data_IF_699002418463
#
_entry.id   IF_699002418463
#
_cell.length_a   1.000
_cell.length_b   1.000
_cell.length_c   1.000
_cell.angle_alpha   90.00
_cell.angle_beta   90.00
_cell.angle_gamma   90.00
#
_symmetry.space_group_name_H-M   'P 1'
#
loop_
_entity.id
_entity.type
_entity.pdbx_description
1 polymer ?
#
# COMPACT_ATOMS: atom_id res chain seq x y z
N UNK A 1 2.11 -25.25 0.18
CA UNK A 1 2.12 -24.25 -0.65
C UNK A 1 2.22 -23.06 0.84
N UNK A 2 2.80 -22.61 1.42
CA UNK A 2 2.95 -22.25 2.82
C UNK A 2 2.47 -20.58 2.52
N UNK A 3 1.96 -20.14 3.93
CA UNK A 3 1.57 -18.69 4.40
C UNK A 3 2.00 -17.50 3.25
N UNK A 4 3.08 -17.80 3.01
CA UNK A 4 4.05 -17.05 2.21
C UNK A 4 3.76 -16.42 0.55
N UNK A 5 3.28 -17.85 0.13
CA UNK A 5 2.85 -17.78 -0.91
C UNK A 5 1.38 -17.32 -1.62
N UNK A 6 0.17 -17.74 -0.15
CA UNK A 6 -1.12 -16.70 -0.11
C UNK A 6 -0.90 -15.01 0.22
N UNK A 7 0.35 -14.90 1.09
CA UNK A 7 0.21 -13.50 1.42
C UNK A 7 0.66 -12.81 -0.06
N UNK A 8 1.57 -13.75 -1.11
CA UNK A 8 2.45 -12.82 -2.07
C UNK A 8 1.48 -12.58 -2.70
N UNK A 9 -0.14 -13.64 -3.07
CA UNK A 9 -1.43 -13.52 -4.23
C UNK A 9 -1.85 -12.24 -3.82
N UNK A 10 -2.03 -12.43 -2.37
CA UNK A 10 -3.06 -11.11 -1.72
C UNK A 10 -2.39 -9.54 -1.89
N UNK A 11 -1.35 -9.18 -2.43
CA UNK A 11 -0.69 -8.65 -2.34
C UNK A 11 -0.69 -8.03 -3.93
N UNK A 12 -0.55 -8.99 -5.06
CA UNK A 12 -0.84 -8.87 -6.14
C UNK A 12 -1.96 -8.80 -6.67
N UNK A 13 -3.00 -9.11 -5.92
CA UNK A 13 -4.44 -8.53 -5.98
C UNK A 13 -4.31 -7.03 -5.19
N UNK A 14 -4.02 -6.59 -4.35
CA UNK A 14 -4.01 -5.67 -3.99
C UNK A 14 -3.54 -4.43 -4.88
N UNK A 15 -2.08 -5.06 -5.67
CA UNK A 15 -2.19 -3.81 -6.58
C UNK A 15 -2.61 -4.09 -8.11
N UNK A 16 -3.75 -5.39 -8.56
CA UNK A 16 -4.45 -5.26 -9.53
C UNK A 16 -5.62 -4.04 -9.10
N UNK A 17 -6.00 -4.18 -7.85
CA UNK A 17 -7.07 -3.16 -7.63
C UNK A 17 -6.66 -2.06 -7.42
N UNK A 18 -5.54 -1.52 -6.80
CA UNK A 18 -4.88 -0.15 -7.30
C UNK A 18 -4.23 0.47 -8.25
N UNK A 19 -3.74 -0.70 -9.33
CA UNK A 19 -3.48 0.23 -10.60
C UNK A 19 -4.68 0.85 -11.39
N UNK A 20 -6.31 -0.15 -11.38
CA UNK A 20 -7.20 0.77 -11.88
C UNK A 20 -8.06 1.42 -10.91
N UNK A 21 -7.95 1.87 -9.77
CA UNK A 21 -7.77 2.99 -8.75
C UNK A 21 -7.60 4.70 -9.14
N UNK A 22 -6.10 4.84 -9.73
CA UNK A 22 -5.80 5.66 -9.42
C UNK A 22 -6.44 6.49 -10.80
N UNK A 23 -7.16 5.73 -11.75
CA UNK A 23 -7.82 6.90 -12.79
C UNK A 23 -9.33 7.07 -11.59
N UNK A 24 -9.96 6.37 -11.32
CA UNK A 24 -11.07 6.33 -10.48
C UNK A 24 -10.87 7.79 -8.85
N UNK A 25 -9.74 7.57 -8.85
CA UNK A 25 -9.07 8.68 -7.52
C UNK A 25 -9.33 10.25 -8.56
N UNK A 26 -8.38 10.29 -9.86
CA UNK A 26 -8.07 11.34 -10.56
C UNK A 26 -9.77 12.17 -10.77
N UNK A 27 -10.41 11.37 -11.04
CA UNK A 27 -12.14 11.94 -11.82
C UNK A 27 -12.66 11.55 -10.38
N UNK A 28 -12.68 11.37 -9.45
CA UNK A 28 -13.26 11.53 -7.92
C UNK A 28 -13.20 12.65 -7.60
N UNK A 29 -11.76 13.29 -7.56
CA UNK A 29 -11.50 14.58 -7.09
C UNK A 29 -11.56 15.85 -7.99
N UNK A 30 -12.26 15.07 -9.13
CA UNK A 30 -13.00 16.79 -10.25
C UNK A 30 -13.81 17.08 -9.85
N UNK A 31 -15.22 16.32 -8.77
CA UNK A 31 -16.15 16.64 -7.44
C UNK A 31 -16.26 16.95 -6.35
N UNK A 32 -14.90 16.14 -5.53
CA UNK A 32 -14.85 16.69 -4.30
C UNK A 32 -12.88 16.66 -3.97
N UNK A 33 -12.95 17.88 -2.82
CA UNK A 33 -11.45 18.03 -2.41
C UNK A 33 -10.97 16.75 -2.09
N UNK A 34 -9.66 17.05 -2.31
CA UNK A 34 -8.26 15.93 -1.82
C UNK A 34 -9.10 15.16 -0.37
N UNK A 35 -9.31 15.94 0.74
CA UNK A 35 -9.33 15.82 1.98
C UNK A 35 -10.63 15.11 2.73
N UNK A 36 -11.58 15.86 1.65
CA UNK A 36 -13.00 15.42 1.95
C UNK A 36 -13.32 13.74 1.11
N UNK A 37 -12.91 13.58 -0.12
CA UNK A 37 -12.46 12.39 -1.05
C UNK A 37 -11.93 11.37 -0.08
N UNK A 38 -10.50 11.82 0.45
CA UNK A 38 -9.95 10.29 1.42
C UNK A 38 -11.08 10.03 2.94
N UNK A 39 -11.91 11.41 3.32
CA UNK A 39 -12.63 11.16 4.28
C UNK A 39 -13.47 10.24 3.89
N UNK A 40 -14.00 10.28 3.06
CA UNK A 40 -15.18 9.61 2.63
C UNK A 40 -15.25 7.93 1.80
N UNK A 41 -13.62 8.19 1.56
CA UNK A 41 -13.46 6.59 0.75
C UNK A 41 -12.57 5.90 1.95
N UNK A 42 -12.06 6.13 2.79
CA UNK A 42 -11.42 5.35 4.28
C UNK A 42 -12.85 5.67 4.62
N UNK A 43 -13.51 6.11 5.36
CA UNK A 43 -14.83 5.87 6.15
C UNK A 43 -15.48 4.84 5.73
N UNK A 44 -15.40 4.70 4.06
CA UNK A 44 -16.57 3.57 3.80
C UNK A 44 -15.27 2.13 4.04
N UNK A 45 -13.91 2.15 3.84
CA UNK A 45 -13.24 0.94 3.59
C UNK A 45 -13.69 0.70 5.69
N UNK A 46 -13.24 1.44 6.38
CA UNK A 46 -13.88 1.19 7.80
C UNK A 46 -15.28 0.59 8.20
N UNK A 47 -15.96 0.95 7.27
CA UNK A 47 -17.59 0.50 7.52
C UNK A 47 -17.73 -0.91 7.00
N UNK A 48 -16.74 -1.02 5.94
CA UNK A 48 -16.54 -2.47 5.40
C UNK A 48 -15.91 -3.66 6.14
N UNK A 49 -14.63 -3.52 6.18
CA UNK A 49 -13.70 -3.98 7.51
C UNK A 49 -14.71 -4.06 8.89
N UNK A 50 -14.91 -3.06 9.77
CA UNK A 50 -15.88 -3.32 10.84
C UNK A 50 -17.17 -4.15 10.62
N UNK A 51 -17.90 -3.78 9.54
CA UNK A 51 -18.72 -5.16 9.05
C UNK A 51 -18.71 -6.43 9.04
N UNK A 52 -17.16 -6.66 8.32
CA UNK A 52 -16.49 -8.16 8.33
C UNK A 52 -16.23 -8.24 9.58
N UNK A 53 -15.84 -7.84 10.73
CA UNK A 53 -15.64 -7.98 11.78
C UNK A 53 -16.42 -8.51 12.99
N UNK A 54 -17.42 -7.43 13.23
CA UNK A 54 -18.70 -7.96 13.54
C UNK A 54 -19.69 -8.96 13.54
N UNK A 55 -19.74 -9.32 11.87
CA UNK A 55 -19.86 -10.44 11.45
C UNK A 55 -18.93 -11.58 11.75
N UNK A 56 -17.58 -11.74 12.34
CA UNK A 56 -16.87 -12.83 12.39
C UNK A 56 -17.09 -12.95 13.64
N UNK A 57 -17.16 -12.06 14.98
CA UNK A 57 -17.30 -11.49 16.03
C UNK A 57 -18.85 -12.18 16.32
N UNK A 58 -19.97 -12.31 15.31
CA UNK A 58 -21.45 -12.87 15.87
C UNK A 58 -21.51 -14.24 15.87
N UNK A 59 -20.21 -14.71 14.48
CA UNK A 59 -19.87 -16.22 14.03
C UNK A 59 -19.03 -17.09 15.60
N UNK A 60 -18.33 -16.19 16.09
CA UNK A 60 -17.67 -16.75 17.16
C UNK A 60 -18.29 -17.20 18.59
N UNK A 61 -17.45 -18.56 18.87
CA UNK A 61 -18.04 -18.67 20.25
C UNK A 61 -17.11 -18.29 21.22
N UNK A 62 -17.86 -18.17 22.62
CA UNK A 62 -17.60 -17.20 23.76
C UNK A 62 -16.18 -17.84 24.12
N UNK A 63 -14.71 -16.89 24.08
CA UNK A 63 -13.40 -16.92 24.43
C UNK A 63 -13.57 -17.52 25.19
N UNK A 64 -12.53 -18.39 25.91
CA UNK A 64 -12.41 -18.25 27.72
C UNK A 64 -11.36 -17.84 27.92
N UNK A 65 -11.27 -17.68 29.58
CA UNK A 65 -10.57 -16.60 30.20
C UNK A 65 -8.91 -16.79 29.77
N UNK A 66 -8.74 -17.47 29.54
CA UNK A 66 -6.75 -17.34 28.91
C UNK A 66 -6.82 -16.41 27.49
N UNK A 67 -7.63 -16.89 26.72
CA UNK A 67 -8.35 -15.90 25.85
C UNK A 67 -8.19 -15.03 25.86
N UNK A 68 -8.69 -14.50 26.55
CA UNK A 68 -9.25 -12.94 27.24
C UNK A 68 -8.10 -12.43 27.40
N UNK A 69 -7.10 -12.94 28.63
CA UNK A 69 -6.06 -11.90 28.57
C UNK A 69 -5.52 -11.92 27.70
N UNK A 70 -4.54 -12.72 26.70
CA UNK A 70 -4.01 -12.54 25.54
C UNK A 70 -4.62 -11.09 24.61
N UNK A 71 -6.29 -11.46 24.71
CA UNK A 71 -6.37 -10.69 23.52
C UNK A 71 -6.22 -9.70 23.99
N UNK A 72 -6.50 -8.99 25.28
CA UNK A 72 -6.64 -7.70 26.06
C UNK A 72 -4.50 -7.23 25.82
N UNK A 73 -3.50 -7.92 25.91
CA UNK A 73 -2.26 -7.98 25.82
C UNK A 73 -2.07 -7.35 23.95
N UNK A 74 -2.79 -8.03 23.19
CA UNK A 74 -2.87 -7.44 21.76
C UNK A 74 -3.27 -6.20 21.60
N UNK A 75 -4.62 -5.89 22.84
CA UNK A 75 -5.75 -4.74 22.41
C UNK A 75 -4.59 -3.43 22.21
N UNK A 76 -3.29 -3.03 23.33
CA UNK A 76 -2.60 -2.17 23.10
C UNK A 76 -2.04 -1.99 22.06
N UNK A 77 -1.25 -3.34 21.64
CA UNK A 77 -0.32 -3.60 20.16
C UNK A 77 -1.45 -3.13 18.80
N UNK A 78 -2.90 -3.41 19.18
CA UNK A 78 -3.51 -3.25 17.76
C UNK A 78 -3.87 -1.42 18.17
N UNK A 79 -4.27 -0.82 19.21
CA UNK A 79 -4.21 0.09 19.12
C UNK A 79 -3.15 1.33 18.43
N UNK A 80 -2.30 0.98 19.20
CA UNK A 80 -0.82 1.51 19.09
C UNK A 80 -0.47 1.37 17.24
N UNK A 81 -0.82 0.21 16.64
CA UNK A 81 -0.76 -0.10 15.76
C UNK A 81 -1.56 0.78 14.58
N UNK A 82 -2.56 0.27 14.84
CA UNK A 82 -4.04 1.22 14.18
C UNK A 82 -3.98 2.81 14.03
N UNK A 83 -3.55 3.63 15.11
CA UNK A 83 -2.85 4.82 15.58
C UNK A 83 -1.81 5.14 14.20
N UNK A 84 -0.35 4.23 14.34
CA UNK A 84 0.89 5.08 13.91
C UNK A 84 0.51 4.71 12.02
N UNK A 85 -0.05 3.33 11.80
CA UNK A 85 -0.59 3.14 10.75
C UNK A 85 -1.32 3.95 10.12
N UNK A 86 -2.46 4.57 10.78
CA UNK A 86 -3.42 5.51 10.21
C UNK A 86 -2.92 6.90 10.14
N UNK A 87 -2.28 7.04 11.05
CA UNK A 87 -1.37 8.77 10.96
C UNK A 87 -0.71 8.46 9.76
N UNK A 88 0.04 7.47 9.60
CA UNK A 88 1.12 7.89 8.13
C UNK A 88 0.15 7.67 6.89
N UNK A 89 -0.98 6.52 6.93
CA UNK A 89 -1.74 6.39 5.77
C UNK A 89 -2.29 8.00 5.95
N UNK A 90 -2.75 8.74 6.56
CA UNK A 90 -3.38 10.11 6.37
C UNK A 90 -2.27 10.60 5.11
N UNK A 91 -1.57 10.64 5.92
CA UNK A 91 -0.20 11.48 5.53
C UNK A 91 0.02 11.27 3.96
N UNK A 92 0.15 10.04 3.54
CA UNK A 92 0.64 8.93 2.64
C UNK A 92 -0.59 9.74 1.57
N UNK A 93 -2.17 9.43 1.76
CA UNK A 93 -3.42 9.70 1.02
C UNK A 93 -3.59 10.78 0.74
N UNK A 94 -3.11 11.76 1.67
CA UNK A 94 -3.24 13.37 1.50
C UNK A 94 -2.39 13.62 0.66
N UNK A 95 -1.10 13.21 0.74
CA UNK A 95 -0.05 13.91 -0.08
C UNK A 95 -0.02 13.24 -2.00
N UNK A 96 -0.47 11.80 -1.78
CA UNK A 96 -0.82 11.32 -2.78
C UNK A 96 -2.10 12.30 -3.85
N UNK A 97 -2.87 12.81 -3.05
CA UNK A 97 -4.55 12.78 -3.64
C UNK A 97 -3.93 14.60 -4.30
N UNK A 98 -3.40 15.48 -3.38
CA UNK A 98 -2.50 16.65 -3.52
C UNK A 98 -1.79 16.08 -4.79
N UNK A 99 -0.87 15.62 -4.73
CA UNK A 99 0.46 15.82 -5.53
C UNK A 99 -0.31 15.08 -6.94
N UNK A 100 -1.54 14.26 -8.02
CA UNK A 100 -1.83 13.79 -8.49
C UNK A 100 -2.48 14.79 -9.08
N UNK A 101 -3.18 16.05 -8.42
CA UNK A 101 -3.95 17.06 -8.99
C UNK A 101 -2.79 17.57 -10.26
N UNK A 102 -1.51 18.17 -9.22
CA UNK A 102 -0.62 18.77 -10.17
C UNK A 102 0.76 18.11 -11.12
N UNK A 103 0.40 16.71 -11.27
CA UNK A 103 1.28 16.00 -12.45
C UNK A 103 0.30 14.52 -12.74
N UNK A 104 1.16 14.21 -13.60
CA UNK A 104 0.36 13.41 -14.52
C UNK A 104 0.15 12.31 -14.18
N UNK A 105 -1.05 11.45 -14.31
CA UNK A 105 -0.85 10.16 -13.28
C UNK A 105 -0.11 9.33 -13.91
N UNK A 106 0.55 8.94 -14.56
CA UNK A 106 1.99 8.46 -15.04
C UNK A 106 2.67 8.30 -14.73
N UNK A 107 3.20 9.77 -14.24
CA UNK A 107 4.48 10.44 -13.42
C UNK A 107 4.51 10.04 -11.74
N UNK A 108 2.74 10.51 -11.79
CA UNK A 108 2.25 10.13 -10.55
C UNK A 108 2.73 8.68 -10.00
N UNK A 109 2.23 7.94 -10.90
CA UNK A 109 2.65 6.12 -10.26
C UNK A 109 4.15 6.03 -10.26
N UNK A 110 4.97 6.71 -11.45
CA UNK A 110 6.59 6.16 -11.07
C UNK A 110 7.27 7.18 -9.75
N UNK A 111 6.56 8.32 -9.67
CA UNK A 111 7.77 8.86 -8.39
C UNK A 111 7.08 8.27 -7.44
N UNK A 112 5.35 7.16 -7.20
CA UNK A 112 4.94 6.50 -5.99
C UNK A 112 6.12 5.68 -5.84
N UNK A 113 5.95 5.16 -6.91
CA UNK A 113 6.76 3.68 -6.95
C UNK A 113 8.38 3.57 -6.38
N UNK A 114 8.59 4.48 -5.95
CA UNK A 114 10.13 4.90 -5.66
C UNK A 114 10.14 4.36 -4.05
N UNK A 115 8.96 4.05 -3.85
CA UNK A 115 8.65 3.29 -2.29
C UNK A 115 9.21 2.05 -2.83
N UNK A 116 9.25 1.45 -3.49
CA UNK A 116 10.18 0.13 -3.88
C UNK A 116 11.46 -0.30 -3.10
N UNK A 117 11.90 1.02 -3.35
CA UNK A 117 13.66 1.66 -2.99
C UNK A 117 13.94 2.15 -1.95
N UNK A 118 12.84 2.67 -1.48
CA UNK A 118 12.85 3.45 -0.47
C UNK A 118 12.38 2.48 1.34
N UNK A 119 11.60 1.50 0.93
CA UNK A 119 11.47 0.49 1.93
C UNK A 119 12.38 -0.28 2.09
N UNK A 120 13.32 -0.96 1.41
CA UNK A 120 14.26 -1.62 1.65
C UNK A 120 15.61 -0.53 1.93
N UNK A 121 15.72 0.67 1.72
CA UNK A 121 16.32 1.70 2.53
C UNK A 121 16.27 1.99 3.76
N UNK A 122 15.25 2.55 4.21
CA UNK A 122 15.19 2.71 5.27
C UNK A 122 14.77 1.57 6.63
N UNK A 123 14.50 0.12 5.69
CA UNK A 123 14.65 -1.26 6.63
C UNK A 123 16.32 -1.33 7.06
N UNK A 124 17.18 -0.76 6.17
CA UNK A 124 18.70 -0.68 6.36
C UNK A 124 18.62 0.06 8.13
N UNK A 125 18.14 1.35 7.89
CA UNK A 125 18.35 2.24 8.97
C UNK A 125 17.97 1.70 10.49
N UNK A 126 16.61 0.64 10.37
CA UNK A 126 15.50 0.17 11.16
C UNK A 126 16.59 -1.50 11.38
N UNK A 127 18.37 -1.76 10.84
CA UNK A 127 19.15 -2.61 11.37
C UNK A 127 18.87 -4.01 10.40
N UNK A 128 17.83 -3.76 9.51
CA UNK A 128 17.43 -5.31 8.87
C UNK A 128 18.69 -5.15 7.72
N UNK A 129 18.43 -6.56 7.15
CA UNK A 129 20.11 -7.19 6.36
C UNK A 129 18.98 -7.36 5.34
N UNK A 130 19.28 -6.69 3.77
CA UNK A 130 18.79 -7.40 2.66
C UNK A 130 19.95 -7.82 1.56
N UNK A 131 19.55 -8.77 1.18
CA UNK A 131 20.38 -9.83 0.39
C UNK A 131 20.58 -8.89 -1.30
N UNK A 132 21.64 -8.77 -1.57
CA UNK A 132 22.08 -8.47 -3.09
C UNK A 132 21.42 -8.83 -4.13
N UNK A 133 20.97 -9.83 -4.18
CA UNK A 133 20.06 -10.24 -4.81
C UNK A 133 18.52 -9.43 -5.15
N UNK A 134 18.14 -9.20 -3.80
CA UNK A 134 17.14 -8.10 -4.05
C UNK A 134 17.31 -6.81 -4.18
N UNK A 135 18.22 -6.23 -4.32
CA UNK A 135 18.99 -4.80 -4.65
C UNK A 135 18.83 -5.05 -5.94
N UNK A 136 19.56 -6.16 -6.91
CA UNK A 136 19.47 -6.26 -8.50
C UNK A 136 17.64 -6.49 -8.77
N UNK A 137 16.69 -6.97 -8.28
CA UNK A 137 15.51 -7.29 -8.29
C UNK A 137 14.59 -5.80 -8.59
N UNK A 138 15.03 -4.73 -7.20
CA UNK A 138 14.87 -3.54 -7.24
C UNK A 138 15.45 -2.60 -8.07
N UNK A 139 16.60 -2.55 -8.57
CA UNK A 139 17.11 -2.34 -9.90
C UNK A 139 16.55 -1.95 -11.35
N UNK A 140 16.32 -3.57 -11.27
CA UNK A 140 15.38 -4.31 -12.69
C UNK A 140 14.26 -3.53 -12.74
N UNK A 141 13.17 -3.30 -11.57
CA UNK A 141 12.52 -2.56 -11.28
C UNK A 141 11.93 -1.47 -11.81
N UNK A 142 13.31 -0.36 -11.22
CA UNK A 142 13.24 0.76 -11.30
C UNK A 142 13.00 0.86 -12.68
N UNK A 143 13.71 0.40 -13.83
CA UNK A 143 14.40 0.32 -14.91
C UNK A 143 13.18 0.49 -15.41
N UNK A 144 11.98 -1.17 -15.17
CA UNK A 144 11.31 -1.14 -15.96
C UNK A 144 10.03 0.29 -15.75
N UNK A 145 10.07 0.40 -14.92
CA UNK A 145 8.87 1.41 -14.21
C UNK A 145 9.26 2.64 -14.94
N UNK A 146 10.63 2.75 -14.68
CA UNK A 146 11.36 4.39 -16.00
C UNK A 146 10.54 3.77 -17.35
N UNK A 147 10.73 2.71 -17.77
CA UNK A 147 10.72 2.04 -19.39
C UNK A 147 8.66 2.67 -19.43
N UNK A 148 8.35 1.80 -18.30
CA UNK A 148 6.63 2.10 -18.46
C UNK A 148 5.86 3.50 -18.50
N UNK A 149 6.57 4.10 -16.95
CA UNK A 149 5.53 5.68 -16.63
C UNK A 149 5.86 6.47 -17.45
N UNK A 150 7.52 6.74 -18.16
CA UNK A 150 7.85 7.61 -18.55
C UNK A 150 7.67 7.68 -20.23
N UNK A 151 7.15 6.83 -20.91
CA UNK A 151 6.95 6.64 -22.36
C UNK A 151 6.34 7.90 -22.87
N UNK A 152 7.23 8.40 -23.76
CA UNK A 152 5.76 9.82 -24.20
C UNK A 152 6.02 11.43 -23.50
N UNK A 153 6.78 11.48 -22.09
CA UNK A 153 7.31 12.27 -21.46
C UNK A 153 8.66 13.31 -22.83
N UNK A 154 8.12 14.24 -23.19
CA UNK A 154 9.19 15.26 -23.98
C UNK A 154 10.73 15.01 -23.40
N UNK A 155 11.27 15.73 -23.82
CA UNK A 155 13.12 16.26 -23.04
C UNK A 155 13.21 16.39 -22.01
N UNK A 156 12.29 17.11 -21.46
CA UNK A 156 11.95 18.14 -19.93
C UNK A 156 11.18 17.07 -18.84
N UNK A 157 12.35 16.63 -18.07
CA UNK A 157 11.53 16.08 -16.32
C UNK A 157 11.55 17.72 -16.00
N UNK A 158 10.88 18.20 -16.33
CA UNK A 158 10.57 19.35 -15.72
C UNK A 158 9.74 18.76 -14.16
N UNK A 159 10.63 19.66 -13.15
CA UNK A 159 9.67 19.46 -11.84
C UNK A 159 8.89 19.72 -11.73
N UNK A 160 7.75 19.75 -11.36
CA UNK A 160 6.44 20.59 -10.63
C UNK A 160 6.36 20.05 -9.52
N UNK A 161 5.45 21.39 -8.85
CA UNK A 161 5.04 21.16 -7.29
C UNK A 161 4.12 19.62 -7.28
N UNK A 162 3.55 18.79 -7.63
CA UNK A 162 3.10 17.80 -7.66
C UNK A 162 4.17 16.88 -7.40
N UNK A 163 5.29 16.80 -8.24
CA UNK A 163 6.31 15.57 -8.42
C UNK A 163 6.88 15.81 -6.70
N UNK A 164 7.28 16.49 -5.88
CA UNK A 164 7.92 17.08 -4.45
C UNK A 164 6.67 16.53 -3.66
N UNK A 165 5.33 16.61 -4.09
CA UNK A 165 4.55 16.14 -3.09
C UNK A 165 4.17 14.26 -3.26
N UNK A 166 4.50 13.95 -5.18
CA UNK A 166 4.85 12.52 -4.81
C UNK A 166 5.91 11.68 -4.24
N UNK A 167 7.04 12.56 -4.38
CA UNK A 167 8.30 12.09 -3.74
C UNK A 167 8.04 11.67 -2.18
N UNK A 168 7.01 12.97 -1.26
CA UNK A 168 7.12 13.11 -0.11
C UNK A 168 5.89 11.76 0.12
N UNK A 169 4.78 11.39 -0.87
CA UNK A 169 4.33 10.13 -0.79
C UNK A 169 5.06 8.88 -1.11
N UNK A 170 6.08 9.01 -1.21
CA UNK A 170 6.56 7.99 -1.50
C UNK A 170 7.17 7.50 -0.43
N UNK A 171 8.09 8.27 0.32
CA UNK A 171 8.49 8.36 1.73
C UNK A 171 7.69 7.81 2.52
N UNK A 172 6.33 8.25 2.72
CA UNK A 172 5.24 7.94 3.32
C UNK A 172 4.79 6.96 3.60
N UNK A 173 4.84 6.14 2.06
CA UNK A 173 4.13 4.96 1.35
C UNK A 173 5.07 4.06 2.06
N UNK A 174 6.70 4.46 2.06
CA UNK A 174 7.81 3.07 2.63
C UNK A 174 7.20 3.37 4.14
N UNK A 175 7.43 4.15 4.60
CA UNK A 175 6.75 4.21 6.03
C UNK A 175 6.14 3.07 6.50
N UNK A 176 4.58 3.48 6.02
CA UNK A 176 3.26 3.07 5.99
C UNK A 176 3.86 2.00 5.95
N UNK A 177 4.35 1.52 5.11
CA UNK A 177 4.42 -0.47 4.42
C UNK A 177 5.60 -1.01 5.91
N UNK A 178 6.37 -0.44 5.83
CA UNK A 178 7.37 -0.92 7.38
C UNK A 178 6.81 -0.68 8.32
N UNK A 179 5.72 0.48 8.84
CA UNK A 179 5.03 -0.19 9.74
C UNK A 179 3.57 -1.35 10.08
N UNK A 180 2.98 -1.52 8.53
CA UNK A 180 2.43 -2.57 8.59
C UNK A 180 3.10 -3.96 8.56
N UNK A 181 4.63 -4.24 8.12
CA UNK A 181 5.27 -4.91 8.53
C UNK A 181 5.89 -5.32 9.56
N UNK A 182 5.49 -4.61 10.63
CA UNK A 182 5.84 -4.26 11.88
C UNK A 182 4.85 -4.81 13.30
N UNK A 183 3.48 -4.31 12.78
CA UNK A 183 2.24 -4.90 13.58
C UNK A 183 1.45 -6.06 13.27
N UNK A 184 1.22 -5.80 11.28
CA UNK A 184 0.27 -7.22 11.38
C UNK A 184 0.88 -8.70 11.23
N UNK A 185 2.08 -8.95 11.33
CA UNK A 185 2.26 -10.14 11.89
C UNK A 185 2.21 -10.59 13.52
N UNK A 186 1.73 -9.37 14.22
CA UNK A 186 1.65 -9.60 15.77
C UNK A 186 -0.43 -9.21 16.02
N UNK A 187 -0.84 -8.66 15.13
CA UNK A 187 -2.46 -8.64 15.78
C UNK A 187 -3.14 -9.24 14.21
N UNK A 188 -4.53 -9.08 14.83
CA UNK A 188 -5.50 -9.71 13.91
C UNK A 188 -5.25 -8.15 12.82
N UNK A 189 -5.31 -8.73 10.91
CA UNK A 189 -4.65 -7.91 10.62
C UNK A 189 -6.04 -7.40 10.18
N UNK A 190 -7.37 -7.73 9.99
CA UNK A 190 -8.75 -7.27 9.89
C UNK A 190 -8.98 -5.76 10.81
N UNK A 191 -8.68 -6.74 11.69
CA UNK A 191 -8.88 -5.36 13.31
C UNK A 191 -7.93 -4.06 12.88
N UNK A 192 -6.20 -4.07 12.37
CA UNK A 192 -5.85 -3.55 12.12
C UNK A 192 -5.91 -2.71 11.23
N UNK A 193 -6.23 -3.43 10.15
CA UNK A 193 -6.85 -2.42 8.42
C UNK A 193 -8.06 -1.71 9.03
N UNK A 194 -9.27 -1.82 9.62
CA UNK A 194 -10.02 -1.23 10.19
C UNK A 194 -9.58 0.05 11.56
N UNK A 195 -8.94 -0.06 12.07
CA UNK A 195 -8.70 0.88 13.01
C UNK A 195 -7.60 1.80 12.05
N UNK A 196 -6.63 1.68 11.08
CA UNK A 196 -6.07 2.32 10.37
C UNK A 196 -7.08 3.67 9.63
N UNK A 197 -7.63 3.01 8.63
CA UNK A 197 -8.51 3.33 8.09
C UNK A 197 -9.81 4.41 8.84
N UNK A 198 -10.03 3.64 10.26
CA UNK A 198 -10.95 4.95 10.69
C UNK A 198 -9.89 5.81 11.36
N UNK A 199 -8.75 5.59 11.61
CA UNK A 199 -7.77 6.91 12.22
C UNK A 199 -7.39 8.09 11.12
N UNK A 200 -7.70 7.68 9.42
CA UNK A 200 -7.19 7.90 8.49
C UNK A 200 -8.60 8.81 8.06
N UNK A 201 -9.78 8.40 8.20
CA UNK A 201 -11.40 9.03 7.86
C UNK A 201 -11.23 10.33 8.75
N UNK A 202 -11.06 10.10 10.01
CA UNK A 202 -11.26 11.09 10.94
C UNK A 202 -10.33 12.14 10.99
N UNK A 203 -8.53 11.73 10.78
CA UNK A 203 -7.43 12.96 10.31
C UNK A 203 -8.41 13.68 8.87
N UNK A 204 -8.99 12.88 7.78
CA UNK A 204 -9.09 13.00 7.09
C UNK A 204 -9.79 14.47 7.20
N UNK A 205 -11.32 13.56 7.69
CA UNK A 205 -12.79 14.75 8.05
C UNK A 205 -12.04 15.96 8.22
N UNK A 206 -11.44 15.93 9.60
CA UNK A 206 -11.12 16.93 10.63
C UNK A 206 -10.16 17.98 9.56
N UNK A 207 -9.20 17.53 8.98
CA UNK A 207 -8.52 18.46 7.78
C UNK A 207 -9.25 19.04 6.98
N UNK A 208 -10.52 18.25 6.30
CA UNK A 208 -11.30 18.76 5.64
C UNK A 208 -12.40 19.47 5.93
N UNK A 209 -12.97 19.53 7.26
CA UNK A 209 -13.58 20.89 7.52
C UNK A 209 -13.14 22.01 8.06
N UNK A 210 -11.33 22.12 8.47
CA UNK A 210 -10.61 23.01 8.03
C UNK A 210 -10.01 23.93 7.07
N UNK A 211 -9.91 23.31 6.15
CA UNK A 211 -9.48 23.58 4.53
C UNK A 211 -10.43 23.26 3.56
N UNK A 212 -11.59 22.99 3.27
CA UNK A 212 -12.37 22.44 2.57
C UNK A 212 -13.58 22.54 2.40
N UNK A 213 -14.34 23.31 1.91
CA UNK A 213 -16.09 23.92 1.88
C UNK A 213 -16.65 22.76 0.60
N UNK A 214 -17.03 21.12 1.30
CA UNK A 214 -17.51 20.76 -0.10
C UNK A 214 -19.03 20.72 -0.57
N UNK A 215 -18.90 21.62 -1.59
CA UNK A 215 -20.14 21.87 -2.61
C UNK A 215 -20.97 20.55 -2.68
N UNK A 216 -22.42 20.75 -3.01
CA UNK A 216 -23.08 19.71 -3.33
C UNK A 216 -22.50 19.04 -4.80
N UNK A 217 -22.04 19.56 -5.57
CA UNK A 217 -21.10 18.67 -6.49
C UNK A 217 -20.35 17.05 -6.06
N UNK A 218 -19.86 17.31 -4.50
CA UNK A 218 -19.30 16.28 -4.01
C UNK A 218 -19.98 15.19 -4.31
N UNK A 219 -21.66 14.67 -4.12
CA UNK A 219 -21.94 13.77 -4.40
C UNK A 219 -22.29 13.43 -5.85
N UNK A 220 -21.75 13.79 -6.72
CA UNK A 220 -20.80 13.43 -8.11
C UNK A 220 -19.57 12.40 -8.49
N UNK A 221 -19.22 12.57 -6.84
CA UNK A 221 -17.68 11.42 -6.80
C UNK A 221 -18.62 9.96 -6.68
N UNK A 222 -19.83 9.96 -6.34
CA UNK A 222 -20.32 8.91 -5.75
C UNK A 222 -19.59 7.27 -6.05
N UNK A 223 -19.76 7.37 -7.52
CA UNK A 223 -18.86 5.97 -8.56
C UNK A 223 -17.34 5.48 -7.83
N UNK A 224 -16.66 6.99 -8.00
CA UNK A 224 -15.18 7.10 -7.79
C UNK A 224 -15.59 6.66 -6.08
N UNK A 225 -16.15 6.65 -5.18
CA UNK A 225 -15.74 6.97 -3.79
C UNK A 225 -16.65 5.48 -3.56
N UNK A 226 -17.28 4.63 -4.09
CA UNK A 226 -17.78 3.08 -3.92
C UNK A 226 -16.60 2.25 -4.48
N UNK A 227 -15.93 2.77 -5.34
CA UNK A 227 -15.03 1.77 -6.37
C UNK A 227 -13.67 1.88 -5.01
N UNK A 228 -12.99 3.29 -4.91
CA UNK A 228 -12.62 3.15 -4.18
C UNK A 228 -12.36 3.31 -2.76
N UNK A 229 -13.59 3.15 -2.42
CA UNK A 229 -13.75 3.00 -0.64
C UNK A 229 -14.36 1.76 -0.70
N UNK A 230 -14.78 0.59 -1.47
CA UNK A 230 -14.86 -0.38 -1.00
C UNK A 230 -14.04 -1.69 -1.57
N UNK A 231 -13.67 -1.53 -2.67
CA UNK A 231 -12.33 -2.38 -3.60
C UNK A 231 -11.04 -1.78 -2.92
N UNK A 232 -10.36 -0.30 -3.33
CA UNK A 232 -9.07 -0.23 -3.34
C UNK A 232 -9.02 0.14 -1.40
N UNK A 233 -10.09 0.58 -0.89
CA UNK A 233 -9.89 0.98 0.94
C UNK A 233 -9.96 -0.34 1.37
N UNK A 234 -11.24 -0.82 1.54
CA UNK A 234 -11.92 -1.97 2.52
C UNK A 234 -10.93 -3.07 2.08
N UNK A 235 -10.73 -3.43 0.46
CA UNK A 235 -10.41 -4.77 0.29
C UNK A 235 -8.73 -4.78 0.30
N UNK A 236 -8.45 -3.74 -0.82
CA UNK A 236 -6.89 -4.12 -0.99
C UNK A 236 -5.76 -3.52 0.15
N UNK A 237 -5.72 -2.31 0.69
CA UNK A 237 -5.42 -2.06 2.19
C UNK A 237 -5.64 -3.19 2.90
N UNK A 238 -6.34 -4.18 3.28
CA UNK A 238 -6.78 -5.21 4.38
C UNK A 238 -5.70 -6.30 3.67
N UNK A 239 -6.19 -6.59 2.56
CA UNK A 239 -5.20 -7.74 1.60
C UNK A 239 -3.97 -7.46 1.55
N UNK A 240 -2.94 -6.33 1.84
CA UNK A 240 -2.16 -5.60 2.18
C UNK A 240 -1.56 -6.18 3.33
N UNK A 241 -2.59 -5.56 4.48
CA UNK A 241 -2.32 -5.80 6.09
C UNK A 241 -1.60 -7.91 6.02
N UNK A 242 -2.88 -8.70 5.50
CA UNK A 242 -2.91 -9.72 5.43
C UNK A 242 -1.82 -10.43 4.63
N UNK A 243 -1.40 -10.11 3.36
CA UNK A 243 0.10 -10.27 2.73
C UNK A 243 1.01 -10.24 3.43
N UNK A 244 1.75 -8.52 4.22
CA UNK A 244 2.46 -8.29 4.90
C UNK A 244 2.77 -8.78 5.46
N UNK A 245 1.50 -9.63 6.75
CA UNK A 245 1.96 -10.49 8.02
C UNK A 245 2.74 -11.88 7.59
N UNK A 246 2.70 -12.42 6.33
CA UNK A 246 3.89 -13.16 6.20
C UNK A 246 4.93 -12.68 4.98
N UNK A 247 5.27 -11.69 4.43
CA UNK A 247 6.03 -11.68 2.94
C UNK A 247 6.51 -10.53 3.83
N UNK A 248 8.25 -10.28 3.92
CA UNK A 248 9.37 -9.24 4.10
C UNK A 248 8.75 -8.08 3.45
N UNK A 249 8.95 -6.95 4.04
CA UNK A 249 8.62 -5.94 3.21
C UNK A 249 9.47 -5.35 1.91
N UNK A 250 10.84 -5.67 1.51
CA UNK A 250 11.03 -5.13 0.36
C UNK A 250 10.48 -6.13 -0.64
N UNK A 251 9.85 -6.98 -0.49
CA UNK A 251 9.04 -8.39 -1.18
C UNK A 251 8.02 -7.60 -1.25
N UNK A 252 7.02 -6.86 -0.25
CA UNK A 252 5.76 -6.58 -0.59
C UNK A 252 5.91 -4.97 -1.48
N UNK A 253 6.92 -4.50 -1.04
CA UNK A 253 7.15 -3.05 -2.24
C UNK A 253 7.32 -3.72 -3.70
N UNK A 254 7.84 -4.44 -3.54
CA UNK A 254 8.16 -5.27 -5.29
C UNK A 254 6.71 -5.60 -5.97
N UNK A 255 6.01 -6.37 -5.25
CA UNK A 255 5.05 -6.84 -5.33
C UNK A 255 3.95 -5.81 -5.32
N UNK A 256 3.64 -4.56 -4.91
CA UNK A 256 2.80 -3.73 -4.38
C UNK A 256 3.30 -2.99 -6.36
N UNK A 257 4.54 -2.84 -6.58
CA UNK A 257 4.85 -1.98 -7.72
C UNK A 257 4.20 -2.40 -9.32
N UNK A 258 3.51 -3.96 -8.79
CA UNK A 258 2.87 -4.20 -10.17
C UNK A 258 1.65 -3.44 -10.08
N UNK A 259 1.05 -2.62 -9.34
CA UNK A 259 0.19 -1.38 -9.88
C UNK A 259 0.30 -1.07 -11.01
N UNK A 260 1.44 -0.37 -11.41
CA UNK A 260 1.92 0.42 -12.63
C UNK A 260 1.19 -0.45 -13.94
N UNK A 261 1.96 -1.62 -13.79
CA UNK A 261 1.77 -2.84 -14.92
C UNK A 261 -0.13 -3.22 -15.12
N UNK A 262 -0.42 -3.20 -13.94
CA UNK A 262 -2.22 -3.31 -14.09
C UNK A 262 -2.66 -2.32 -14.46
N UNK A 263 -2.13 -1.01 -13.73
CA UNK A 263 -2.84 0.40 -14.96
C UNK A 263 -2.71 0.65 -16.32
N UNK A 264 -1.11 0.02 -16.74
CA UNK A 264 -1.19 0.67 -18.22
C UNK A 264 -1.82 -1.02 -19.10
N UNK A 265 -2.06 -2.27 -18.62
CA UNK A 265 -2.77 -3.07 -18.87
C UNK A 265 -4.38 -3.08 -19.05
N UNK A 266 -4.63 -2.26 -17.90
CA UNK A 266 -6.33 -1.69 -17.48
C UNK A 266 -6.16 -0.60 -19.06
N UNK A 267 -5.57 0.18 -18.95
CA UNK A 267 -5.25 1.24 -20.10
C UNK A 267 -5.56 0.80 -21.68
N UNK A 268 -5.06 0.04 -21.79
CA UNK A 268 -4.99 -0.76 -23.02
C UNK A 268 -5.98 -1.81 -22.93
N UNK A 269 -6.77 -2.47 -22.43
CA UNK A 269 -7.98 -3.42 -22.22
C UNK A 269 -9.36 -2.48 -21.93
N UNK A 270 -9.38 -1.12 -21.42
CA UNK A 270 -10.02 -0.52 -21.60
C UNK A 270 -10.80 0.96 -22.44
N UNK A 271 -9.29 1.06 -22.70
CA UNK A 271 -9.35 2.59 -23.37
C UNK A 271 -8.95 2.71 -24.57
N UNK A 272 -8.40 1.11 -25.14
CA UNK A 272 -8.07 0.51 -25.97
C UNK A 272 -6.90 1.04 -26.86
N UNK A 273 -5.76 1.95 -25.35
CA UNK A 273 -4.48 2.85 -25.62
C UNK A 273 -3.71 1.19 -25.87
N UNK A 274 -2.84 1.09 -27.19
CA UNK A 274 -2.03 -0.12 -27.29
C UNK A 274 -0.86 0.64 -26.58
N UNK A 275 0.06 -0.28 -25.76
CA UNK A 275 1.32 -0.51 -25.69
C UNK A 275 2.20 -0.13 -26.27
N UNK A 276 3.24 0.80 -25.89
CA UNK A 276 4.54 0.87 -27.37
C UNK A 276 5.37 -0.33 -26.79
N UNK A 277 6.26 -0.27 -27.68
CA UNK A 277 7.37 -1.61 -27.35
C UNK A 277 8.55 -1.65 -26.47
N UNK A 278 8.10 -0.22 -25.84
CA UNK A 278 8.59 0.21 -24.83
C UNK A 278 8.03 0.19 -23.07
N UNK A 279 6.84 0.51 -23.47
CA UNK A 279 5.91 -0.10 -22.08
C UNK A 279 5.97 -1.26 -22.08
N UNK A 280 6.08 -2.20 -23.57
CA UNK A 280 6.15 -3.58 -23.23
C UNK A 280 7.72 -4.30 -22.74
N UNK A 281 8.65 -3.45 -22.78
CA UNK A 281 9.51 -4.00 -22.43
C UNK A 281 9.60 -3.43 -20.63
N UNK A 282 9.19 -2.63 -20.42
CA UNK A 282 9.41 -2.26 -18.98
C UNK A 282 7.93 -3.32 -18.28
N UNK A 283 6.90 -3.63 -18.60
CA UNK A 283 6.40 -4.53 -17.89
C UNK A 283 7.35 -6.04 -17.66
N UNK A 284 7.42 -6.50 -19.13
CA UNK A 284 8.50 -7.92 -18.83
C UNK A 284 9.32 -7.48 -17.97
N UNK A 285 10.19 -6.71 -17.41
CA UNK A 285 11.27 -6.39 -16.87
C UNK A 285 10.68 -5.99 -14.78
N UNK A 286 9.87 -5.49 -15.17
CA UNK A 286 8.43 -5.45 -13.85
C UNK A 286 8.79 -7.09 -13.62
N UNK A 287 8.13 -7.77 -14.26
CA UNK A 287 7.74 -9.48 -14.21
C UNK A 287 8.79 -10.26 -13.94
N UNK A 288 9.59 -10.03 -14.62
CA UNK A 288 10.62 -10.53 -13.98
C UNK A 288 11.38 -10.38 -13.17
N UNK A 289 11.90 -8.91 -12.66
CA UNK A 289 12.48 -9.04 -11.44
C UNK A 289 11.74 -9.41 -9.86
N UNK A 290 10.25 -9.44 -10.19
CA UNK A 290 9.31 -9.97 -9.35
C UNK A 290 9.62 -11.69 -9.47
N UNK A 291 9.21 -12.32 -10.30
CA UNK A 291 9.80 -13.46 -10.21
C UNK A 291 11.52 -13.97 -9.85
N UNK A 292 12.31 -12.93 -10.11
CA UNK A 292 13.47 -13.34 -9.56
C UNK A 292 13.41 -13.09 -8.26
N UNK A 293 13.13 -12.20 -7.95
CA UNK A 293 12.66 -11.88 -6.30
C UNK A 293 11.94 -12.81 -5.07
N UNK A 294 10.85 -13.67 -6.15
CA UNK A 294 10.34 -14.75 -4.98
C UNK A 294 11.26 -16.13 -5.42
N UNK A 295 12.54 -16.09 -6.20
CA UNK A 295 13.21 -17.20 -6.21
C UNK A 295 13.70 -17.57 -4.98
N UNK A 296 13.76 -19.00 -4.42
CA UNK A 296 15.38 -19.25 -3.48
C UNK A 296 16.44 -18.73 -3.32
N UNK A 297 16.72 -18.26 -2.23
CA UNK A 297 18.04 -17.23 -2.09
C UNK A 297 18.02 -15.71 -2.60
N UNK A 298 17.26 -15.28 -3.01
CA UNK A 298 16.88 -14.01 -3.65
C UNK A 298 16.27 -12.80 -2.84
N UNK A 299 15.00 -13.28 -2.22
CA UNK A 299 14.43 -12.87 -0.68
C UNK A 299 14.67 -13.38 0.24
N UNK A 300 15.55 -14.17 0.43
CA UNK A 300 15.78 -14.34 2.07
C UNK A 300 17.07 -13.58 2.42
N UNK A 301 16.88 -12.09 3.57
CA UNK A 301 17.69 -11.56 4.41
C UNK A 301 17.39 -12.96 5.21
N UNK A 302 18.92 -13.54 5.84
CA UNK A 302 19.29 -14.72 6.68
C UNK A 302 18.62 -14.20 7.77
N UNK A 303 17.86 -15.56 8.10
CA UNK A 303 17.31 -15.65 9.06
C UNK A 303 18.13 -16.86 9.93
N UNK A 304 18.98 -16.71 9.81
CA UNK A 304 20.37 -17.67 10.60
C UNK A 304 20.77 -17.66 11.69
N UNK A 305 20.31 -16.16 12.42
CA UNK A 305 21.50 -15.86 13.30
C UNK A 305 20.69 -15.72 14.89
N UNK A 306 19.23 -15.69 14.95
CA UNK A 306 18.32 -15.34 16.14
C UNK A 306 18.37 -17.45 16.56
N UNK A 307 18.47 -17.79 16.38
CA UNK A 307 18.49 -19.72 17.11
C UNK A 307 19.31 -19.87 17.81
N UNK A 308 20.47 -18.97 18.04
CA UNK A 308 22.01 -19.25 18.54
C UNK A 308 22.22 -19.06 20.14
N UNK A 309 21.01 -17.91 20.49
CA UNK A 309 21.44 -16.95 21.61
C UNK A 309 20.52 -17.30 22.80
N UNK A 310 19.90 -18.65 23.10
CA UNK A 310 19.01 -18.79 24.30
C UNK A 310 19.84 -20.01 25.26
N UNK A 311 20.59 -20.32 25.05
CA UNK A 311 21.44 -21.17 25.43
C UNK A 311 22.69 -20.57 26.16
N UNK A 312 22.67 -20.01 26.79
CA UNK A 312 23.98 -19.80 27.84
C UNK A 312 23.60 -18.81 29.33
N UNK A 313 23.54 -19.48 30.46
CA UNK A 313 22.36 -18.53 31.83
C UNK A 313 22.08 -19.46 32.00
N UNK A 314 22.19 -20.43 32.66
CA UNK A 314 22.04 -21.01 33.74
C UNK A 314 23.25 -21.60 34.76
N UNK A 315 24.04 -20.94 35.15
CA UNK A 315 24.93 -21.90 36.69
C UNK A 315 24.91 -20.46 37.65
#
# INVERSE_FOLDING_TARGET
MGGKGLGSAMLMVAALIWGTALVAQRLGMEHCGPLAFNAARFGLGGIVTGLALLLRAARAQRPKAAERAERNANRALLLRGGLWCGAVLFLTASLQQYGICFTSVGKAGFITSLYLVLVPLLGLFLGKKIALGLWLCIAGAVVGMYLLCLSGAGPALSLNPGDGLMLLCALSTAAHILLVGRFAPLVDGVALSCLQFVVCALCSALAAALWEQPGTEAFLAWKALLYTGILSCGLAYTLQTLGQATVPPGLCALLLSLEAVFAAVAGWLVLGEALSPRESAGCALIFAAIAAAQAPGVGHSGSAQERGDGTLGKT
#
